data_IF_755022126522
#
_entry.id   IF_755022126522
#
_cell.length_a   1.000
_cell.length_b   1.000
_cell.length_c   1.000
_cell.angle_alpha   90.00
_cell.angle_beta   90.00
_cell.angle_gamma   90.00
#
_symmetry.space_group_name_H-M   'P 1'
#
loop_
_entity.id
_entity.type
_entity.pdbx_description
1 polymer ?
#
# COMPACT_ATOMS: atom_id res chain seq x y z
N UNK A 1 -16.21 4.53 28.33
CA UNK A 1 -15.53 5.00 26.89
C UNK A 1 -14.28 3.84 26.53
N UNK A 2 -14.75 2.84 25.75
CA UNK A 2 -13.56 1.67 25.22
C UNK A 2 -12.40 2.21 24.63
N UNK A 3 -11.45 2.50 25.02
CA UNK A 3 -10.06 2.89 24.88
C UNK A 3 -10.37 2.53 23.21
N UNK A 4 -10.16 3.27 22.39
CA UNK A 4 -9.91 2.79 20.60
C UNK A 4 -8.53 2.49 20.81
N UNK A 5 -8.17 1.33 20.86
CA UNK A 5 -6.87 1.18 20.62
C UNK A 5 -6.20 1.72 18.99
N UNK A 6 -5.51 2.60 19.35
CA UNK A 6 -5.10 3.07 17.99
C UNK A 6 -4.10 2.61 17.61
N UNK A 7 -4.39 2.38 16.28
CA UNK A 7 -3.73 1.75 15.21
C UNK A 7 -2.05 2.40 15.07
N UNK A 8 -1.25 1.03 15.56
CA UNK A 8 0.43 1.11 15.51
C UNK A 8 0.85 0.18 14.36
N UNK A 9 1.51 0.97 13.76
CA UNK A 9 2.33 0.10 12.72
C UNK A 9 3.43 -1.46 13.04
N UNK A 10 3.88 -0.76 13.64
CA UNK A 10 4.85 -2.21 15.13
C UNK A 10 4.34 -3.12 15.25
N UNK A 11 3.15 -3.06 15.79
CA UNK A 11 1.69 -3.90 15.79
C UNK A 11 1.65 -5.17 14.95
N UNK A 12 1.90 -4.92 13.55
CA UNK A 12 1.88 -5.58 12.54
C UNK A 12 2.69 -6.18 12.37
N UNK A 13 3.12 -8.05 12.48
CA UNK A 13 4.33 -8.86 12.54
C UNK A 13 4.17 -9.25 11.26
N UNK A 14 5.22 -9.37 10.44
CA UNK A 14 5.87 -10.21 8.86
C UNK A 14 6.69 -11.16 9.58
N UNK A 15 6.46 -12.15 8.73
CA UNK A 15 7.10 -13.36 8.75
C UNK A 15 7.22 -13.71 7.20
N UNK A 16 8.69 -14.23 6.72
CA UNK A 16 8.82 -14.50 5.25
C UNK A 16 8.64 -15.99 5.36
N UNK A 17 8.21 -16.30 4.37
CA UNK A 17 7.91 -17.85 3.76
C UNK A 17 8.74 -17.96 2.37
N UNK A 18 7.26 -19.01 1.46
CA UNK A 18 8.19 -19.62 0.17
C UNK A 18 8.55 -18.42 -0.82
N UNK A 19 9.72 -18.39 -1.25
CA UNK A 19 9.97 -17.80 -2.63
C UNK A 19 9.99 -18.73 -3.82
N UNK A 20 9.29 -18.03 -4.84
CA UNK A 20 9.65 -18.95 -6.15
C UNK A 20 9.09 -17.69 -7.09
N UNK A 21 9.83 -18.22 -8.55
CA UNK A 21 9.55 -17.98 -9.80
C UNK A 21 8.14 -17.42 -10.46
N UNK A 22 7.81 -16.17 -11.05
CA UNK A 22 6.80 -15.92 -10.95
C UNK A 22 6.85 -15.30 -12.66
N UNK A 23 5.66 -15.35 -13.36
CA UNK A 23 5.27 -14.45 -14.55
C UNK A 23 3.88 -13.68 -14.09
N UNK A 24 3.85 -12.39 -14.29
CA UNK A 24 2.89 -11.74 -14.17
C UNK A 24 2.22 -10.48 -15.16
N UNK A 25 1.30 -9.45 -15.14
CA UNK A 25 0.97 -8.40 -15.79
C UNK A 25 0.74 -7.16 -15.07
N UNK A 26 1.30 -6.39 -15.27
CA UNK A 26 1.14 -4.45 -15.14
C UNK A 26 0.38 -3.82 -16.13
N UNK A 27 -0.73 -3.31 -15.76
CA UNK A 27 -1.13 -2.29 -16.21
C UNK A 27 0.24 -0.69 -16.62
N UNK A 28 0.57 -1.07 -18.07
CA UNK A 28 1.09 0.08 -18.62
C UNK A 28 0.31 0.54 -20.37
N UNK A 29 0.15 2.08 -19.80
CA UNK A 29 -0.67 3.10 -20.98
C UNK A 29 -1.83 2.21 -21.66
N UNK A 30 -2.31 1.84 -20.51
CA UNK A 30 -3.51 1.17 -20.80
C UNK A 30 -3.74 -0.29 -21.28
N UNK A 31 -2.50 -1.21 -21.49
CA UNK A 31 -2.07 -2.38 -22.18
C UNK A 31 -1.70 -2.58 -20.94
N UNK A 32 -2.12 -4.21 -20.73
CA UNK A 32 -1.05 -5.18 -20.20
C UNK A 32 0.48 -5.63 -20.68
N UNK A 33 0.91 -5.38 -19.58
CA UNK A 33 2.50 -5.45 -19.80
C UNK A 33 3.13 -6.83 -19.15
N UNK A 34 3.42 -7.79 -19.63
CA UNK A 34 4.22 -9.13 -18.72
C UNK A 34 5.51 -8.58 -18.32
N UNK A 35 5.43 -9.39 -17.14
CA UNK A 35 6.49 -9.00 -16.50
C UNK A 35 7.08 -10.06 -15.81
N UNK A 36 8.42 -10.50 -15.59
CA UNK A 36 9.26 -11.63 -14.89
C UNK A 36 9.94 -11.31 -13.44
N UNK A 37 9.70 -11.83 -12.55
CA UNK A 37 10.44 -12.07 -11.38
C UNK A 37 10.08 -13.05 -10.19
N UNK A 38 10.02 -12.38 -9.22
CA UNK A 38 9.57 -13.45 -7.60
C UNK A 38 8.19 -12.85 -7.39
N UNK A 39 7.91 -14.14 -6.62
CA UNK A 39 6.95 -13.77 -5.82
C UNK A 39 7.48 -14.55 -4.15
N UNK A 40 7.17 -13.59 -3.59
CA UNK A 40 7.50 -13.72 -1.91
C UNK A 40 5.82 -13.98 -1.11
N UNK A 41 6.11 -15.24 -0.59
CA UNK A 41 4.85 -15.32 0.18
C UNK A 41 4.94 -15.10 2.01
N UNK A 42 4.59 -14.19 2.73
CA UNK A 42 4.42 -13.81 3.65
C UNK A 42 3.21 -13.89 4.39
N UNK A 43 3.09 -14.35 5.70
CA UNK A 43 2.41 -14.54 6.53
C UNK A 43 2.29 -13.46 7.55
N UNK A 44 1.46 -13.07 8.22
CA UNK A 44 1.47 -11.61 8.71
C UNK A 44 0.22 -11.61 9.76
N UNK A 45 0.72 -10.93 10.93
CA UNK A 45 -0.34 -10.71 12.05
C UNK A 45 -0.56 -9.85 12.25
N UNK A 46 -1.60 -9.07 12.79
CA UNK A 46 -1.80 -7.47 12.79
C UNK A 46 -2.43 -7.66 14.61
N UNK A 47 -1.61 -7.57 15.14
CA UNK A 47 -1.28 -7.26 16.62
C UNK A 47 -2.01 -6.70 17.95
N UNK A 48 -2.86 -5.65 16.53
CA UNK A 48 -3.68 -4.29 16.73
C UNK A 48 -5.19 -4.97 16.94
N UNK A 49 -5.48 -5.95 16.17
CA UNK A 49 -6.89 -6.93 15.80
C UNK A 49 -6.77 -8.19 17.53
N UNK A 50 -7.96 -8.23 18.00
CA UNK A 50 -8.05 -8.95 19.04
C UNK A 50 -8.67 -10.47 18.67
N UNK A 51 -8.81 -10.26 17.34
CA UNK A 51 -9.32 -11.45 16.48
C UNK A 51 -9.20 -11.26 15.07
N UNK A 52 -9.49 -12.56 13.74
CA UNK A 52 -9.67 -12.07 12.59
C UNK A 52 -8.42 -11.67 11.70
N UNK A 53 -6.88 -11.77 12.69
CA UNK A 53 -5.95 -10.94 12.30
C UNK A 53 -4.83 -11.91 11.79
N UNK A 54 -4.78 -12.86 11.49
CA UNK A 54 -4.00 -13.52 10.39
C UNK A 54 -3.95 -12.72 8.88
N UNK A 55 -2.80 -12.59 8.00
CA UNK A 55 -3.20 -12.67 6.52
C UNK A 55 -2.36 -13.08 6.28
N UNK A 56 -2.48 -13.29 4.42
CA UNK A 56 -1.17 -13.83 3.36
C UNK A 56 -1.04 -12.85 2.89
N UNK A 57 0.21 -12.37 2.61
CA UNK A 57 0.73 -11.20 1.03
C UNK A 57 1.30 -12.11 0.36
N UNK A 58 1.19 -11.31 -1.29
CA UNK A 58 2.33 -11.92 -1.95
C UNK A 58 2.95 -10.32 -2.11
N UNK A 59 4.54 -10.66 -2.14
CA UNK A 59 5.43 -9.36 -2.51
C UNK A 59 6.08 -9.64 -4.04
N UNK A 60 5.50 -9.34 -5.54
CA UNK A 60 6.23 -9.53 -6.28
C UNK A 60 7.51 -8.68 -6.91
N UNK A 61 8.63 -9.20 -6.67
CA UNK A 61 9.76 -8.40 -7.11
C UNK A 61 10.07 -8.59 -8.30
N UNK A 62 9.95 -7.15 -9.50
CA UNK A 62 10.57 -7.74 -10.70
C UNK A 62 11.81 -7.99 -11.23
N UNK A 63 12.47 -8.88 -11.80
CA UNK A 63 14.02 -8.50 -12.37
C UNK A 63 14.25 -7.58 -12.16
N UNK A 64 14.18 -6.77 -13.05
CA UNK A 64 14.39 -5.56 -14.06
C UNK A 64 14.31 -4.78 -12.55
N UNK A 65 15.45 -4.20 -12.59
CA UNK A 65 16.06 -3.11 -11.29
C UNK A 65 15.20 -1.88 -10.83
N UNK A 66 14.98 -1.64 -11.80
CA UNK A 66 13.81 -0.23 -11.64
C UNK A 66 12.13 -0.65 -12.13
N UNK A 67 12.08 -1.58 -11.77
CA UNK A 67 10.69 -2.13 -12.17
C UNK A 67 10.16 -1.80 -10.39
N UNK A 68 8.89 -2.32 -10.84
CA UNK A 68 7.85 -1.83 -9.67
C UNK A 68 7.62 -3.20 -8.84
N UNK A 69 7.63 -3.15 -7.35
CA UNK A 69 7.51 -3.77 -6.61
C UNK A 69 6.00 -4.03 -6.34
N UNK A 70 5.29 -4.92 -6.47
CA UNK A 70 3.71 -5.10 -6.08
C UNK A 70 3.63 -5.69 -3.90
N UNK A 71 2.60 -5.47 -3.78
CA UNK A 71 2.44 -5.73 -2.64
C UNK A 71 0.51 -5.66 -2.61
N UNK A 72 0.33 -6.97 -2.25
CA UNK A 72 -0.89 -7.21 -2.24
C UNK A 72 -1.52 -8.43 -1.32
N UNK A 73 -2.78 -8.52 -0.69
CA UNK A 73 -3.04 -10.01 0.03
C UNK A 73 -3.42 -11.03 -0.95
N UNK A 74 -2.46 -11.87 -0.54
CA UNK A 74 -3.06 -13.46 -1.39
C UNK A 74 -4.12 -14.40 -1.05
N UNK A 75 -4.60 -14.03 0.15
CA UNK A 75 -6.18 -13.72 1.47
C UNK A 75 -6.11 -13.16 2.15
N UNK A 76 -7.61 -13.11 2.44
CA UNK A 76 -7.81 -11.88 3.30
C UNK A 76 -8.71 -12.51 4.67
N UNK A 77 -9.07 -12.18 5.76
CA UNK A 77 -9.88 -12.65 6.98
C UNK A 77 -11.51 -12.66 6.25
N UNK A 78 -12.28 -13.16 6.61
CA UNK A 78 -13.63 -13.33 5.82
C UNK A 78 -14.27 -12.31 6.68
N UNK A 79 -14.22 -11.57 6.22
CA UNK A 79 -15.13 -9.80 6.68
C UNK A 79 -15.80 -9.05 5.56
N UNK A 80 -16.96 -8.77 4.95
CA UNK A 80 -17.25 -8.15 4.10
C UNK A 80 -16.13 -6.33 3.60
N UNK A 81 -15.89 -5.80 4.97
CA UNK A 81 -15.16 -4.81 5.07
C UNK A 81 -13.78 -5.06 3.84
N UNK A 82 -13.41 -6.43 4.27
CA UNK A 82 -12.37 -6.47 3.63
C UNK A 82 -12.16 -7.32 2.09
N UNK A 83 -13.45 -7.89 1.79
CA UNK A 83 -13.26 -8.39 0.50
C UNK A 83 -13.19 -7.70 -0.71
N UNK A 84 -13.27 -6.17 -0.69
CA UNK A 84 -12.25 -5.67 -2.26
C UNK A 84 -11.29 -5.53 -1.69
N UNK A 85 -10.16 -6.01 -0.31
CA UNK A 85 -8.42 -5.88 -0.74
C UNK A 85 -8.03 -6.68 -1.53
N UNK A 86 -8.53 -7.58 -1.44
CA UNK A 86 -8.09 -8.91 -2.55
C UNK A 86 -7.76 -8.16 -4.05
N UNK A 87 -8.15 -7.22 -5.00
CA UNK A 87 -8.01 -6.88 -6.04
C UNK A 87 -7.34 -5.13 -5.95
N UNK A 88 -6.76 -5.21 -4.64
CA UNK A 88 -6.00 -3.85 -4.35
C UNK A 88 -4.65 -3.89 -3.93
N UNK A 89 -3.89 -3.71 -4.60
CA UNK A 89 -2.20 -3.57 -4.45
C UNK A 89 -1.31 -2.23 -4.11
N UNK A 90 -0.60 -2.37 -3.43
CA UNK A 90 0.30 -1.04 -3.33
C UNK A 90 1.95 -1.42 -4.10
N UNK A 91 1.91 -0.17 -5.05
CA UNK A 91 2.92 -0.58 -5.97
C UNK A 91 3.77 0.69 -5.60
N UNK A 92 5.21 -0.28 -5.65
CA UNK A 92 6.49 0.91 -5.14
C UNK A 92 7.68 0.94 -6.17
N UNK A 93 7.66 2.12 -6.20
CA UNK A 93 8.54 2.84 -7.42
C UNK A 93 10.30 2.63 -6.86
N UNK A 94 11.34 2.66 -7.82
CA UNK A 94 12.55 3.59 -7.81
C UNK A 94 12.90 4.88 -7.41
N UNK A 95 12.84 5.09 -6.49
CA UNK A 95 13.47 6.48 -6.47
C UNK A 95 14.25 7.25 -7.25
N UNK A 96 14.67 8.14 -7.92
CA UNK A 96 15.61 8.56 -8.49
C UNK A 96 16.42 9.97 -8.15
N UNK A 97 16.18 10.22 -7.67
CA UNK A 97 16.43 11.91 -7.16
C UNK A 97 16.97 12.24 -5.81
N UNK A 98 17.74 12.89 -5.73
CA UNK A 98 18.33 13.15 -4.47
C UNK A 98 18.71 12.42 -3.88
N UNK A 99 18.32 12.69 -2.09
CA UNK A 99 18.66 11.51 -0.97
C UNK A 99 17.55 10.26 -0.75
N UNK A 100 16.89 10.73 -1.65
CA UNK A 100 15.79 9.65 -2.07
C UNK A 100 16.25 8.61 -3.54
N UNK A 101 17.01 8.82 -3.71
CA UNK A 101 17.57 7.88 -5.24
C UNK A 101 18.26 6.55 -4.21
N UNK A 102 17.85 5.53 -4.73
CA UNK A 102 18.26 4.10 -4.32
C UNK A 102 17.32 3.65 -3.36
N UNK A 103 16.54 4.91 -2.80
CA UNK A 103 15.27 4.04 -2.46
C UNK A 103 13.96 3.64 -2.64
N UNK A 104 12.77 2.67 -2.22
CA UNK A 104 11.38 3.06 -3.24
C UNK A 104 10.37 3.50 -2.58
N UNK A 105 9.32 4.31 -3.28
CA UNK A 105 8.19 5.03 -2.48
C UNK A 105 6.88 4.37 -3.04
N UNK A 106 5.93 4.54 -2.81
CA UNK A 106 4.67 4.31 -2.94
C UNK A 106 3.56 5.61 -2.74
N UNK A 107 2.59 6.01 -3.79
CA UNK A 107 2.27 6.98 -3.46
C UNK A 107 0.67 6.64 -2.13
N UNK A 108 0.63 7.64 -1.59
CA UNK A 108 0.22 7.65 -0.35
C UNK A 108 -1.45 7.30 -0.48
N UNK A 109 -2.16 6.52 -0.84
CA UNK A 109 -3.17 6.17 -1.28
C UNK A 109 -4.41 5.72 -0.34
N UNK A 110 -5.43 6.15 0.53
CA UNK A 110 -6.27 5.55 1.16
C UNK A 110 -7.08 4.59 0.17
N UNK A 111 -7.84 3.71 1.06
CA UNK A 111 -9.19 3.04 0.50
C UNK A 111 -9.87 3.55 0.76
N UNK A 112 -10.70 3.74 -0.45
CA UNK A 112 -12.10 4.19 0.07
C UNK A 112 -13.30 3.01 -0.40
N UNK A 113 -14.34 3.04 1.00
CA UNK A 113 -15.50 1.96 1.05
C UNK A 113 -16.17 2.04 -0.31
N UNK A 114 -16.67 1.31 -0.78
CA UNK A 114 -17.73 1.37 -1.90
C UNK A 114 -18.73 1.85 -1.45
N UNK A 115 -19.56 2.71 -1.94
CA UNK A 115 -21.05 3.28 -1.53
C UNK A 115 -21.79 3.52 -2.70
N UNK A 116 -22.76 3.06 -1.93
CA UNK A 116 -23.95 3.15 -3.21
C UNK A 116 -24.16 1.50 -3.62
N UNK A 117 -24.36 2.05 -5.03
CA UNK A 117 -24.59 0.82 -6.54
C UNK A 117 -23.17 0.26 -6.58
N UNK A 118 -22.27 0.87 -5.88
CA UNK A 118 -20.55 0.70 -6.10
C UNK A 118 -20.40 -0.90 -4.98
N UNK A 119 -21.22 -0.74 -4.24
CA UNK A 119 -21.03 -1.96 -3.08
C UNK A 119 -21.19 -3.29 -3.65
N UNK A 120 -21.69 -3.71 -4.89
CA UNK A 120 -22.03 -4.81 -5.30
C UNK A 120 -20.97 -5.06 -6.52
N UNK A 121 -19.81 -3.84 -6.73
CA UNK A 121 -19.18 -3.59 -7.71
C UNK A 121 -17.56 -3.34 -7.25
N UNK A 122 -16.66 -4.18 -6.28
CA UNK A 122 -15.53 -4.01 -5.80
C UNK A 122 -14.36 -3.97 -6.37
N UNK A 123 -14.91 -3.36 -7.66
CA UNK A 123 -13.69 -3.32 -8.79
C UNK A 123 -14.36 -1.26 -9.16
N UNK A 124 -15.77 -0.83 -8.40
CA UNK A 124 -16.14 0.17 -9.08
C UNK A 124 -15.24 1.39 -9.34
N UNK A 125 -15.75 2.57 -9.67
CA UNK A 125 -15.01 3.63 -10.33
C UNK A 125 -14.28 4.66 -9.56
N UNK A 126 -14.35 4.82 -7.95
CA UNK A 126 -13.45 5.76 -7.14
C UNK A 126 -12.59 4.28 -5.96
N UNK A 127 -12.01 4.04 -6.38
CA UNK A 127 -11.46 2.75 -5.10
C UNK A 127 -10.48 3.27 -4.20
N UNK A 128 -9.99 4.50 -4.57
CA UNK A 128 -8.89 4.76 -3.61
C UNK A 128 -8.81 6.30 -3.90
N UNK A 129 -8.16 7.23 -2.75
CA UNK A 129 -7.82 8.60 -2.39
C UNK A 129 -6.47 8.89 -2.37
N UNK A 130 -5.90 9.42 -3.34
CA UNK A 130 -4.25 9.82 -3.61
C UNK A 130 -4.03 11.12 -2.95
N UNK A 131 -3.58 11.06 -2.10
CA UNK A 131 -3.72 12.09 -1.02
C UNK A 131 -2.09 13.38 -1.63
N UNK A 132 -2.08 14.40 -1.26
CA UNK A 132 -1.55 15.77 -1.94
C UNK A 132 -0.36 16.28 -0.79
N UNK A 133 0.46 16.81 -1.21
CA UNK A 133 1.52 17.06 -0.39
C UNK A 133 0.78 18.31 1.13
N UNK A 134 -0.11 19.24 0.76
CA UNK A 134 -1.06 19.97 1.26
C UNK A 134 -1.80 19.05 2.37
N UNK A 135 -2.24 18.16 1.88
CA UNK A 135 -3.17 17.24 2.13
C UNK A 135 -2.71 16.16 3.52
N UNK A 136 -1.27 16.44 3.43
CA UNK A 136 -0.46 15.91 4.90
C UNK A 136 -1.04 15.70 5.91
N UNK A 137 -1.73 16.89 6.92
CA UNK A 137 -1.70 17.36 7.85
C UNK A 137 -3.23 16.40 8.28
N UNK A 138 -4.21 16.03 7.33
CA UNK A 138 -5.61 14.96 7.30
C UNK A 138 -5.47 13.81 7.25
N UNK A 139 -4.38 13.20 7.60
CA UNK A 139 -3.93 11.91 7.54
C UNK A 139 -3.92 11.45 9.03
N UNK A 140 -4.86 10.00 9.21
CA UNK A 140 -5.10 9.93 10.28
C UNK A 140 -3.82 9.68 11.07
N UNK A 141 -4.08 9.62 12.54
CA UNK A 141 -2.72 10.31 13.44
C UNK A 141 -1.91 8.93 13.39
N UNK A 142 -1.94 7.53 13.11
CA UNK A 142 -0.95 6.61 13.03
C UNK A 142 0.20 6.97 11.70
N UNK A 143 -0.18 7.96 10.80
CA UNK A 143 1.26 8.53 9.67
C UNK A 143 2.12 9.23 10.32
N UNK A 144 1.78 9.60 11.50
CA UNK A 144 2.61 11.00 12.68
C UNK A 144 4.01 9.39 12.24
N UNK A 145 4.38 8.96 12.67
CA UNK A 145 5.82 8.00 12.60
C UNK A 145 6.08 7.58 11.24
N UNK A 146 5.49 7.93 10.37
CA UNK A 146 5.87 8.00 8.67
C UNK A 146 6.51 9.27 8.62
N UNK A 147 6.19 10.19 8.92
CA UNK A 147 6.21 11.78 8.81
C UNK A 147 7.57 11.91 8.48
N UNK A 148 8.78 11.31 8.82
CA UNK A 148 10.47 11.17 7.55
C UNK A 148 10.69 10.67 6.69
N UNK A 149 9.43 10.12 6.63
CA UNK A 149 9.44 9.19 4.95
C UNK A 149 8.93 10.00 3.97
N UNK A 150 7.87 11.13 4.33
CA UNK A 150 7.16 11.77 3.87
C UNK A 150 7.61 12.29 2.70
N UNK A 151 7.54 12.40 1.28
CA UNK A 151 8.05 13.64 0.36
C UNK A 151 7.14 13.69 -0.58
N UNK A 152 6.72 15.00 -1.42
CA UNK A 152 6.26 15.01 -2.89
C UNK A 152 6.63 13.85 -3.49
N UNK A 153 5.91 13.82 -4.94
CA UNK A 153 6.65 12.96 -5.85
C UNK A 153 8.00 13.17 -6.14
N UNK A 154 7.60 14.96 -7.01
CA UNK A 154 8.83 15.80 -7.49
C UNK A 154 10.20 15.74 -6.46
N UNK A 155 10.11 15.32 -5.38
CA UNK A 155 11.09 15.14 -4.89
C UNK A 155 11.83 14.30 -4.93
N UNK A 156 11.26 13.22 -5.37
CA UNK A 156 12.07 11.76 -5.05
C UNK A 156 12.08 11.19 -7.01
N UNK A 157 11.26 11.73 -7.68
CA UNK A 157 11.76 11.27 -9.05
C UNK A 157 11.24 12.21 -9.88
N UNK A 158 11.68 12.52 -11.28
CA UNK A 158 10.87 13.62 -12.36
C UNK A 158 9.30 13.33 -12.53
N UNK A 159 8.90 14.48 -12.51
CA UNK A 159 7.60 14.22 -12.91
C UNK A 159 6.75 15.18 -14.06
N UNK A 160 5.80 14.74 -14.78
CA UNK A 160 5.33 16.08 -15.56
C UNK A 160 3.80 16.00 -15.41
N UNK A 161 3.96 17.22 -15.52
CA UNK A 161 1.68 17.55 -14.95
C UNK A 161 2.06 17.58 -13.65
N UNK A 162 0.52 17.44 -12.97
CA UNK A 162 0.31 17.59 -11.24
C UNK A 162 0.53 16.68 -10.83
N UNK A 163 1.36 15.54 -11.21
CA UNK A 163 1.45 14.51 -10.52
C UNK A 163 2.37 14.55 -9.03
N UNK A 164 3.17 15.60 -9.64
CA UNK A 164 4.79 16.37 -8.30
C UNK A 164 3.94 16.57 -7.03
N UNK A 165 3.09 16.85 -7.14
CA UNK A 165 2.40 17.52 -5.26
C UNK A 165 1.62 15.57 -4.78
N UNK A 166 1.95 15.21 -5.61
CA UNK A 166 1.52 13.61 -4.77
C UNK A 166 1.95 13.47 -3.43
N UNK A 167 1.59 13.28 -2.46
CA UNK A 167 2.17 12.73 -1.71
C UNK A 167 2.66 11.15 -1.50
N UNK A 168 4.05 10.67 -1.01
CA UNK A 168 4.77 9.59 -1.36
C UNK A 168 5.60 9.24 0.17
N UNK A 169 5.77 7.94 0.34
CA UNK A 169 6.34 7.59 1.49
C UNK A 169 7.60 6.50 0.80
N UNK A 170 8.78 6.91 1.40
CA UNK A 170 9.77 6.25 1.37
C UNK A 170 10.29 5.17 1.78
N UNK A 171 10.68 4.28 2.15
CA UNK A 171 11.06 2.62 1.98
C UNK A 171 12.46 2.21 1.66
N UNK A 172 12.79 1.60 2.59
CA UNK A 172 14.45 0.70 1.74
C UNK A 172 13.63 0.01 0.75
N UNK A 173 14.56 -0.66 -0.05
CA UNK A 173 14.12 -1.20 -1.63
C UNK A 173 13.93 -2.41 -0.98
N UNK A 174 14.25 -3.42 -0.10
CA UNK A 174 14.17 -4.71 0.39
C UNK A 174 13.41 -5.10 2.19
N UNK A 175 12.97 -3.59 2.41
CA UNK A 175 11.87 -3.36 3.73
C UNK A 175 10.92 -4.02 3.32
N UNK A 176 10.26 -5.01 2.89
CA UNK A 176 9.39 -5.88 2.69
C UNK A 176 8.20 -5.39 3.62
N UNK A 177 8.53 -5.93 4.91
CA UNK A 177 7.63 -5.63 6.14
C UNK A 177 7.14 -4.20 6.22
N UNK A 178 8.07 -2.83 5.90
CA UNK A 178 7.31 -1.64 5.92
C UNK A 178 6.51 -1.70 4.46
N UNK A 179 6.61 -2.44 3.79
CA UNK A 179 5.65 -2.26 2.29
C UNK A 179 4.61 -2.62 2.65
N UNK A 180 4.98 -4.05 3.72
CA UNK A 180 2.94 -4.63 4.13
C UNK A 180 2.55 -3.75 5.04
N UNK A 181 3.21 -3.32 6.30
CA UNK A 181 2.61 -2.44 6.88
C UNK A 181 2.06 -1.13 6.19
N UNK A 182 2.56 -0.23 5.40
CA UNK A 182 2.13 0.75 4.76
C UNK A 182 0.65 0.36 4.25
N UNK A 183 0.87 -1.23 3.25
CA UNK A 183 -0.32 -1.61 3.07
C UNK A 183 -1.75 -1.54 4.09
N UNK A 184 -1.78 -2.41 5.30
CA UNK A 184 -1.99 -1.96 6.65
C UNK A 184 -2.89 -0.56 6.89
N UNK A 185 -1.59 0.44 6.73
CA UNK A 185 -1.64 1.83 7.34
C UNK A 185 -2.68 2.42 6.54
N UNK A 186 -2.83 1.91 5.50
CA UNK A 186 -3.50 2.63 3.87
C UNK A 186 -5.09 2.22 3.33
N UNK A 187 -4.95 0.87 3.64
CA UNK A 187 -5.89 0.05 3.00
C UNK A 187 -6.59 -0.53 4.33
N UNK A 188 -6.31 -1.43 5.13
CA UNK A 188 -6.84 -2.48 6.04
C UNK A 188 -7.42 -1.75 6.99
N UNK A 189 -6.88 -0.36 7.49
CA UNK A 189 -6.85 -0.10 8.88
C UNK A 189 -8.25 1.84 8.38
N UNK A 190 -7.74 2.27 7.45
CA UNK A 190 -8.88 2.85 6.44
C UNK A 190 -10.41 2.50 6.04
N UNK A 191 -10.09 0.81 5.76
CA UNK A 191 -11.18 0.34 5.38
C UNK A 191 -12.28 0.33 6.99
N UNK A 192 -11.36 -0.20 7.79
CA UNK A 192 -11.75 -0.72 9.33
C UNK A 192 -12.41 0.24 9.97
N UNK A 193 -11.99 1.64 9.77
CA UNK A 193 -12.50 2.84 10.66
C UNK A 193 -13.39 3.40 10.10
N UNK A 194 -13.42 3.04 8.54
CA UNK A 194 -14.20 3.84 7.75
C UNK A 194 -13.77 5.54 7.89
N UNK A 195 -12.98 5.69 7.56
CA UNK A 195 -12.14 6.63 6.99
C UNK A 195 -12.01 7.74 6.04
N UNK A 196 -12.57 8.62 5.68
CA UNK A 196 -12.77 9.50 4.85
C UNK A 196 -12.15 11.06 5.18
N UNK A 197 -11.59 11.29 4.01
CA UNK A 197 -10.59 12.41 4.01
C UNK A 197 -11.61 14.36 3.46
N UNK A 198 -11.68 14.73 3.66
CA UNK A 198 -12.74 15.92 3.63
C UNK A 198 -11.91 16.57 3.09
#
# INVERSE_FOLDING_TARGET
MASRKRYRLDQVAVEPGEVRRAKWTFAKGGRQAPVKGSEHLYTVTDGNLGGRNKWEFLVRVPDESDGRVEIRPKGTPPLQTWKALTYRSLQFQKATKGDARGKRYCKVSLAVPPAGRAKDDPRGNRTKDVIRGDQRRDLPKWFQSLQGRMRTKERVRSTRGTDGNTLVILVQPDDYAMMIRLYFAMKVWILREGIELE
#
